data_IF_774991578630
#
_entry.id   IF_774991578630
#
_cell.length_a   1.000
_cell.length_b   1.000
_cell.length_c   1.000
_cell.angle_alpha   90.00
_cell.angle_beta   90.00
_cell.angle_gamma   90.00
#
_symmetry.space_group_name_H-M   'P 1'
#
loop_
_entity.id
_entity.type
_entity.pdbx_description
1 polymer ?
#
# COMPACT_ATOMS: atom_id res chain seq x y z
N UNK A 1 20.14 9.23 7.89
CA UNK A 1 20.16 7.99 6.43
C UNK A 1 19.87 9.38 5.07
N UNK A 2 20.90 9.40 4.36
CA UNK A 2 19.68 9.90 3.40
C UNK A 2 19.11 9.35 1.83
N UNK A 3 17.67 10.04 1.22
CA UNK A 3 16.92 9.24 0.68
C UNK A 3 17.95 8.65 -0.87
N UNK A 4 18.16 7.48 -1.25
CA UNK A 4 18.51 6.76 -2.69
C UNK A 4 17.51 7.43 -3.11
N UNK A 5 17.73 8.39 -4.47
CA UNK A 5 17.07 8.80 -5.22
C UNK A 5 16.88 7.58 -6.07
N UNK A 6 16.31 6.19 -6.15
CA UNK A 6 16.16 5.51 -6.78
C UNK A 6 14.70 5.48 -8.12
N UNK A 7 15.22 5.70 -9.56
CA UNK A 7 14.15 5.87 -10.48
C UNK A 7 13.03 4.94 -9.88
N UNK A 8 11.61 5.54 -9.85
CA UNK A 8 10.12 4.22 -9.57
C UNK A 8 9.65 3.94 -10.95
N UNK A 9 10.77 2.63 -11.35
CA UNK A 9 10.27 1.96 -12.09
C UNK A 9 9.75 0.59 -11.58
N UNK A 10 9.54 0.42 -10.46
CA UNK A 10 9.54 -0.53 -9.27
C UNK A 10 7.97 -0.49 -8.45
N UNK A 11 7.70 0.77 -8.52
CA UNK A 11 5.95 1.20 -7.57
C UNK A 11 4.87 0.62 -7.87
N UNK A 12 4.68 0.11 -8.92
CA UNK A 12 3.78 -1.58 -9.74
C UNK A 12 4.23 -2.45 -9.72
N UNK A 13 5.94 -2.93 -10.09
CA UNK A 13 6.42 -4.21 -9.54
C UNK A 13 6.62 -4.57 -7.99
N UNK A 14 6.78 -3.86 -7.27
CA UNK A 14 6.49 -4.36 -6.31
C UNK A 14 5.78 -4.38 -4.93
N UNK A 15 3.99 -4.00 -5.83
CA UNK A 15 3.23 -4.17 -4.86
C UNK A 15 1.99 -4.35 -5.45
N UNK A 16 1.54 -5.55 -4.67
CA UNK A 16 0.44 -6.29 -5.04
C UNK A 16 -0.45 -5.90 -4.57
N UNK A 17 -2.28 -5.38 -5.16
CA UNK A 17 -3.19 -5.56 -4.67
C UNK A 17 -3.58 -6.59 -3.93
N UNK A 18 -3.81 -6.42 -2.62
CA UNK A 18 -4.72 -7.56 -2.10
C UNK A 18 -6.12 -7.66 -1.56
N UNK A 19 -6.26 -6.61 -1.49
CA UNK A 19 -8.20 -6.30 -1.65
C UNK A 19 -8.41 -4.82 -1.92
N UNK A 20 -9.27 -4.40 -2.34
CA UNK A 20 -10.15 -3.72 -2.92
C UNK A 20 -11.66 -3.34 -2.23
N UNK A 21 -11.65 -2.20 -1.77
CA UNK A 21 -13.40 -1.75 -1.11
C UNK A 21 -13.65 -0.08 -1.63
N UNK A 22 -15.02 -0.15 -2.00
CA UNK A 22 -15.29 1.35 -2.43
C UNK A 22 -13.96 1.72 -3.09
N UNK A 23 -13.40 1.44 -4.16
CA UNK A 23 -12.37 2.35 -4.94
C UNK A 23 -10.75 1.86 -3.81
N UNK A 24 -10.79 2.11 -3.23
CA UNK A 24 -9.74 2.06 -2.09
C UNK A 24 -8.78 0.70 -1.93
N UNK A 25 -7.71 0.91 -2.34
CA UNK A 25 -6.71 -0.46 -2.09
C UNK A 25 -5.99 -0.85 -1.11
N UNK A 26 -6.39 -1.67 -0.63
CA UNK A 26 -4.80 -2.48 0.00
C UNK A 26 -3.40 -3.16 -0.87
N UNK A 27 -2.43 -2.38 -0.61
CA UNK A 27 -1.43 -2.96 -1.51
C UNK A 27 -0.51 -3.47 -0.76
N UNK A 28 0.17 -4.75 -0.49
CA UNK A 28 1.38 -5.55 -0.27
C UNK A 28 2.36 -5.14 -0.76
N UNK A 29 3.61 -4.83 -0.07
CA UNK A 29 4.94 -4.84 -0.57
C UNK A 29 5.45 -6.59 -0.78
N UNK A 30 6.06 -6.88 -1.74
CA UNK A 30 6.59 -8.21 -2.15
C UNK A 30 7.77 -8.17 -1.86
N UNK A 31 8.49 -6.95 -1.51
CA UNK A 31 10.02 -7.10 -1.16
C UNK A 31 9.87 -7.12 0.86
N UNK A 32 9.12 -6.13 1.18
CA UNK A 32 9.64 -5.96 2.82
C UNK A 32 8.27 -6.59 3.13
N UNK A 33 7.08 -7.24 2.46
CA UNK A 33 5.99 -7.25 3.59
C UNK A 33 4.91 -6.24 4.31
N UNK A 34 5.43 -5.00 3.75
CA UNK A 34 4.81 -4.18 4.34
C UNK A 34 3.21 -3.33 3.58
N UNK A 35 2.16 -3.50 4.24
CA UNK A 35 1.13 -3.30 3.37
C UNK A 35 0.48 -1.30 3.43
N UNK A 36 0.20 -1.10 2.43
CA UNK A 36 -0.39 0.28 2.52
C UNK A 36 -1.95 0.23 2.14
N UNK A 37 -2.37 1.55 2.39
CA UNK A 37 -4.37 2.34 1.88
C UNK A 37 -3.92 2.69 0.92
N UNK A 38 -4.67 2.67 0.00
CA UNK A 38 -4.41 4.09 -1.31
C UNK A 38 -5.79 4.00 -1.17
N UNK A 39 -6.50 5.50 -1.42
CA UNK A 39 -7.40 5.97 -1.47
C UNK A 39 -8.47 5.89 -3.25
N UNK A 40 -9.22 5.88 -3.70
CA UNK A 40 -9.33 5.84 -4.60
C UNK A 40 -9.40 7.35 -5.75
N UNK A 41 -8.59 8.48 -5.09
CA UNK A 41 -7.86 9.19 -5.77
C UNK A 41 -6.20 9.06 -6.03
N UNK A 42 -5.77 8.09 -6.06
CA UNK A 42 -4.61 7.44 -5.80
C UNK A 42 -3.44 7.76 -4.65
N UNK A 43 -4.14 8.32 -3.56
CA UNK A 43 -2.91 9.39 -2.62
C UNK A 43 -3.11 7.99 -1.40
N UNK A 44 -2.04 7.40 -0.57
CA UNK A 44 -1.65 7.19 0.59
C UNK A 44 -2.13 7.43 1.38
N UNK A 45 -3.22 6.59 2.11
CA UNK A 45 -3.91 6.99 3.19
C UNK A 45 -3.61 6.78 4.52
N UNK A 46 -2.63 5.60 4.74
CA UNK A 46 -1.81 4.69 5.93
C UNK A 46 -0.79 3.64 4.95
N UNK A 47 0.00 3.26 6.10
CA UNK A 47 0.96 2.24 5.90
C UNK A 47 1.13 1.68 7.36
N UNK A 48 1.84 0.33 6.97
CA UNK A 48 1.69 -0.88 8.46
C UNK A 48 1.60 -2.49 8.37
N UNK A 49 1.51 -3.21 9.27
CA UNK A 49 1.21 -4.72 8.65
C UNK A 49 -0.22 -4.82 8.23
N UNK A 50 0.02 -5.38 7.50
CA UNK A 50 -1.07 -6.29 6.61
C UNK A 50 -2.88 -6.49 8.18
N UNK A 51 -2.34 -6.77 8.68
CA UNK A 51 -3.71 -7.23 10.14
C UNK A 51 -4.21 -5.69 10.25
N UNK A 52 -3.40 -4.68 10.46
CA UNK A 52 -4.08 -3.83 11.34
C UNK A 52 -4.63 -2.84 9.66
N UNK A 53 -4.10 -2.91 8.82
CA UNK A 53 -4.86 -2.58 7.82
C UNK A 53 -5.59 -2.71 7.19
N UNK A 54 -5.59 -3.75 7.57
CA UNK A 54 -7.06 -5.15 6.65
C UNK A 54 -8.19 -4.42 7.52
N UNK A 55 -7.82 -4.87 8.73
CA UNK A 55 -8.83 -3.98 9.82
C UNK A 55 -9.56 -2.53 9.64
N UNK A 56 -8.54 -1.89 9.43
CA UNK A 56 -8.90 -0.51 8.77
C UNK A 56 -9.88 -0.22 7.76
N UNK A 57 -9.25 -0.84 6.64
CA UNK A 57 -10.07 -0.96 5.55
C UNK A 57 -11.33 -1.48 5.67
N UNK A 58 -11.69 -2.58 6.66
CA UNK A 58 -12.76 -3.05 6.55
C UNK A 58 -13.65 -1.97 7.39
N UNK A 59 -13.09 -1.13 7.92
CA UNK A 59 -13.92 0.25 8.77
C UNK A 59 -14.25 1.24 8.08
N UNK A 60 -13.96 1.65 6.73
CA UNK A 60 -14.23 2.01 5.48
C UNK A 60 -15.41 1.78 4.98
#
# INVERSE_FOLDING_TARGET
MPNIETSTMGGEVFWENIANINGWKLQKNKVFGNCRIIDPNNVRRAWGGEKVLRKALENL
#
